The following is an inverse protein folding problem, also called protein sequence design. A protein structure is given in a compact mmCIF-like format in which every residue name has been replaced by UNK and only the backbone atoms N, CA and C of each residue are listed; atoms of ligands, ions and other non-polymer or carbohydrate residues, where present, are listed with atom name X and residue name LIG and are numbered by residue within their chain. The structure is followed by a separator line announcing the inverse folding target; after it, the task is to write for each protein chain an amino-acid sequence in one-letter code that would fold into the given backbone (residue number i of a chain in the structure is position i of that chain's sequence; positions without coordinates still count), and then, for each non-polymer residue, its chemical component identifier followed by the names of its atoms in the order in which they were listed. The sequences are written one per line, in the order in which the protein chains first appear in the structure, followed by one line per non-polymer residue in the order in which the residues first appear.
data_IF_397943129349
#
_entry.id   IF_397943129349
#
_cell.length_a   1.000
_cell.length_b   1.000
_cell.length_c   1.000
_cell.angle_alpha   90.00
_cell.angle_beta   90.00
_cell.angle_gamma   90.00
#
_symmetry.space_group_name_H-M   'P 1'
#
loop_
_entity.id
_entity.type
_entity.pdbx_description
1 polymer ?
#
# COMPACT_ATOMS: atom_id res chain seq x y z
N UNK A 1 -2.03 2.55 -37.50
CA UNK A 1 -0.77 3.49 -37.68
C UNK A 1 -0.04 4.28 -36.04
N UNK A 2 -0.46 4.68 -35.00
CA UNK A 2 -0.21 4.79 -33.99
C UNK A 2 0.09 3.45 -33.05
N UNK A 3 -0.42 2.14 -33.36
CA UNK A 3 0.42 0.90 -32.97
C UNK A 3 1.33 0.64 -33.06
N UNK A 4 1.45 1.06 -34.40
CA UNK A 4 3.08 0.60 -35.19
C UNK A 4 4.08 1.57 -34.99
N UNK A 5 3.57 2.61 -34.68
CA UNK A 5 4.88 3.98 -34.15
C UNK A 5 5.27 3.52 -32.52
N UNK A 6 4.41 2.45 -32.15
CA UNK A 6 4.88 3.10 -30.60
C UNK A 6 5.83 1.45 -30.80
N UNK A 7 5.53 0.59 -31.61
CA UNK A 7 6.59 -0.83 -31.64
C UNK A 7 7.57 -0.57 -32.05
N UNK A 8 7.42 0.43 -33.45
CA UNK A 8 8.69 0.84 -33.61
C UNK A 8 9.58 1.22 -32.64
N UNK A 9 9.00 2.34 -32.24
CA UNK A 9 10.31 2.88 -31.02
C UNK A 9 10.70 2.16 -30.08
N UNK A 10 9.81 1.16 -29.88
CA UNK A 10 10.10 0.15 -28.55
C UNK A 10 11.65 -1.04 -29.32
N UNK A 11 11.17 -1.31 -30.56
CA UNK A 11 12.30 -2.04 -31.48
C UNK A 11 13.31 -0.90 -31.16
N UNK A 12 13.18 0.15 -31.69
CA UNK A 12 14.69 0.85 -31.79
C UNK A 12 15.08 0.78 -30.20
N UNK A 13 14.28 1.13 -29.48
CA UNK A 13 15.47 1.71 -28.08
C UNK A 13 16.04 0.07 -27.47
N UNK A 14 15.15 -0.98 -28.06
CA UNK A 14 15.57 -2.35 -27.67
C UNK A 14 17.27 -2.45 -28.50
N UNK A 15 16.88 -2.36 -29.74
CA UNK A 15 18.01 -2.16 -30.89
C UNK A 15 19.30 -1.45 -29.85
N UNK A 16 18.99 -0.14 -29.49
CA UNK A 16 20.22 0.69 -28.99
C UNK A 16 20.18 0.60 -27.83
N UNK A 17 19.69 -0.30 -26.86
CA UNK A 17 19.93 -0.96 -25.70
C UNK A 17 21.52 -1.54 -25.81
N UNK A 18 21.02 -2.64 -26.73
CA UNK A 18 22.21 -4.13 -26.76
C UNK A 18 23.21 -3.55 -27.68
N UNK A 19 23.57 -2.29 -28.11
CA UNK A 19 24.77 -1.70 -28.91
C UNK A 19 25.51 -0.94 -27.69
N UNK A 20 24.68 -0.57 -27.25
CA UNK A 20 24.96 0.53 -25.37
C UNK A 20 25.41 -0.52 -24.91
N UNK A 21 25.22 -1.60 -24.02
CA UNK A 21 25.65 -2.47 -23.79
C UNK A 21 27.11 -2.98 -24.13
N UNK A 22 26.84 -3.79 -25.95
CA UNK A 22 28.39 -4.09 -26.24
C UNK A 22 29.42 -2.50 -26.13
N UNK A 23 29.01 -1.75 -26.19
CA UNK A 23 30.16 -1.05 -26.14
C UNK A 23 30.62 -0.40 -24.93
N UNK A 24 29.46 -0.66 -23.73
CA UNK A 24 29.84 -0.77 -22.67
C UNK A 24 31.10 -1.67 -21.94
N UNK A 25 31.05 -2.95 -22.71
CA UNK A 25 32.01 -3.91 -22.20
C UNK A 25 33.41 -3.69 -23.29
N UNK A 26 33.37 -3.10 -24.55
CA UNK A 26 34.60 -2.48 -25.07
C UNK A 26 35.42 -1.91 -24.14
N UNK A 27 34.42 -0.64 -23.48
CA UNK A 27 34.68 0.45 -22.80
C UNK A 27 35.82 -0.15 -21.50
N UNK A 28 35.17 -1.43 -20.97
CA UNK A 28 35.29 -1.72 -20.10
C UNK A 28 37.01 -2.22 -20.04
N UNK A 29 37.36 -3.20 -21.32
CA UNK A 29 38.34 -3.94 -21.62
C UNK A 29 39.13 -3.13 -22.53
N UNK A 30 38.94 -2.26 -23.30
CA UNK A 30 39.35 -1.10 -24.01
C UNK A 30 39.19 0.44 -23.83
N UNK A 31 39.62 1.13 -22.33
CA UNK A 31 39.43 2.19 -22.28
C UNK A 31 39.65 3.58 -23.38
N UNK A 32 38.84 3.65 -24.16
CA UNK A 32 38.66 4.75 -25.08
C UNK A 32 37.45 6.01 -24.93
N UNK A 33 37.91 6.99 -25.26
CA UNK A 33 37.04 8.70 -25.12
C UNK A 33 35.72 8.03 -25.93
N UNK A 34 36.07 7.77 -26.87
CA UNK A 34 34.52 7.14 -28.00
C UNK A 34 34.13 6.29 -27.15
N UNK A 35 34.82 5.07 -26.52
CA UNK A 35 33.58 4.04 -25.97
C UNK A 35 33.10 4.78 -24.36
N UNK A 36 33.75 5.34 -24.09
CA UNK A 36 32.91 6.29 -22.51
C UNK A 36 31.91 7.21 -22.83
N UNK A 37 32.30 8.24 -24.20
CA UNK A 37 31.25 9.27 -24.89
C UNK A 37 30.13 8.07 -25.32
N UNK A 38 29.99 6.44 -25.82
CA UNK A 38 28.87 5.67 -26.38
C UNK A 38 28.17 5.49 -25.31
N UNK A 39 28.82 5.71 -24.23
CA UNK A 39 28.01 4.87 -22.58
C UNK A 39 27.12 6.36 -22.09
N UNK A 40 27.66 7.26 -22.12
CA UNK A 40 26.79 7.91 -21.89
C UNK A 40 25.57 8.23 -22.48
N UNK A 41 25.84 7.78 -23.67
CA UNK A 41 24.25 7.67 -24.84
C UNK A 41 23.27 6.88 -24.47
N UNK A 42 23.79 5.92 -23.22
CA UNK A 42 22.75 5.06 -22.55
C UNK A 42 21.43 5.69 -22.04
N UNK A 43 21.85 6.79 -20.83
CA UNK A 43 21.04 7.74 -20.67
C UNK A 43 19.84 7.85 -21.26
N UNK A 44 19.63 8.83 -22.55
CA UNK A 44 18.63 8.43 -22.86
C UNK A 44 17.61 7.67 -23.97
N UNK A 45 17.84 6.30 -23.52
CA UNK A 45 17.58 5.18 -23.85
C UNK A 45 17.10 4.91 -22.94
N UNK A 46 17.56 4.81 -21.56
CA UNK A 46 16.87 4.16 -20.22
C UNK A 46 15.28 5.65 -19.95
N UNK A 47 15.80 6.61 -20.58
CA UNK A 47 14.62 7.43 -19.91
C UNK A 47 13.22 7.03 -21.24
N UNK A 48 14.34 6.93 -22.16
CA UNK A 48 13.01 6.39 -23.44
C UNK A 48 12.44 4.69 -23.17
N UNK A 49 13.00 4.15 -22.58
CA UNK A 49 12.32 2.69 -21.79
C UNK A 49 11.21 3.08 -20.99
N UNK A 50 11.81 3.44 -19.85
CA UNK A 50 11.06 4.10 -19.01
C UNK A 50 9.81 4.99 -19.21
N UNK A 51 10.02 5.23 -19.95
CA UNK A 51 9.04 6.50 -20.56
C UNK A 51 7.75 5.80 -21.55
N UNK A 52 8.24 4.84 -22.10
CA UNK A 52 6.98 4.14 -23.66
C UNK A 52 6.71 2.51 -23.21
N UNK A 53 7.09 1.94 -21.70
CA UNK A 53 7.30 0.72 -21.07
C UNK A 53 6.82 0.93 -20.12
N UNK A 54 5.09 0.60 -19.77
CA UNK A 54 4.86 1.09 -18.08
C UNK A 54 5.42 -0.68 -17.68
N UNK A 55 5.71 -1.56 -17.83
CA UNK A 55 6.61 -2.81 -16.73
C UNK A 55 8.18 -2.56 -16.23
N UNK A 56 8.58 -1.56 -17.05
CA UNK A 56 9.70 -1.04 -16.46
C UNK A 56 9.68 0.07 -15.54
N UNK A 57 8.88 1.35 -16.28
CA UNK A 57 8.29 2.16 -15.26
C UNK A 57 7.78 1.91 -13.95
N UNK A 58 7.15 0.85 -13.65
CA UNK A 58 6.20 0.27 -12.92
C UNK A 58 7.25 -0.56 -11.51
N UNK A 59 8.34 -1.47 -12.40
CA UNK A 59 9.20 -2.31 -11.31
C UNK A 59 10.26 -1.21 -10.93
N UNK A 60 11.11 -0.32 -11.70
CA UNK A 60 11.27 0.97 -11.26
C UNK A 60 11.73 1.36 -10.05
N UNK A 61 10.03 1.83 -10.58
CA UNK A 61 9.13 2.78 -9.61
C UNK A 61 9.07 1.26 -8.32
N UNK A 62 8.66 0.39 -7.97
CA UNK A 62 8.74 -0.63 -7.07
C UNK A 62 10.37 -0.49 -6.49
N UNK A 63 11.18 -0.90 -7.13
CA UNK A 63 12.59 -0.92 -6.51
C UNK A 63 13.13 1.01 -5.68
N UNK A 64 12.65 1.81 -6.41
CA UNK A 64 13.03 2.93 -5.70
C UNK A 64 12.09 3.45 -4.40
N UNK A 65 11.19 2.85 -4.53
CA UNK A 65 9.82 2.98 -3.54
C UNK A 65 10.69 2.30 -2.30
N UNK A 66 11.26 0.92 -2.69
CA UNK A 66 11.74 0.02 -1.65
C UNK A 66 13.22 1.03 -1.11
N UNK A 67 14.26 1.54 -1.26
CA UNK A 67 15.14 2.61 -0.91
C UNK A 67 14.82 3.99 -0.52
N UNK A 68 13.66 4.45 -0.36
CA UNK A 68 12.70 5.37 -0.12
C UNK A 68 12.60 5.34 1.36
N UNK A 69 12.99 5.82 2.24
CA UNK A 69 12.53 5.86 3.81
C UNK A 69 11.31 6.66 3.99
N UNK A 70 10.37 6.74 3.19
CA UNK A 70 9.51 7.92 3.62
C UNK A 70 8.54 7.52 4.23
N UNK A 71 7.39 7.95 5.21
CA UNK A 71 6.83 7.93 6.09
C UNK A 71 5.37 8.45 5.45
N UNK A 72 4.18 7.14 5.75
CA UNK A 72 2.91 7.11 5.52
C UNK A 72 2.29 6.92 6.81
N UNK A 73 0.90 7.55 6.68
CA UNK A 73 0.10 7.26 7.70
C UNK A 73 -0.97 6.21 6.73
N UNK A 74 -0.84 4.91 7.57
CA UNK A 74 -1.35 3.65 7.17
C UNK A 74 -2.44 3.11 7.87
N UNK A 75 -3.80 3.62 7.75
CA UNK A 75 -5.11 2.82 8.21
C UNK A 75 -5.61 1.76 7.39
N UNK A 76 -5.81 0.94 8.75
CA UNK A 76 -6.51 -0.38 8.54
C UNK A 76 -7.87 -0.42 9.13
N UNK A 77 -8.75 -1.04 8.94
CA UNK A 77 -10.13 -1.09 9.92
C UNK A 77 -10.26 -2.44 8.84
N UNK A 78 -11.00 -3.84 9.91
CA UNK A 78 -12.04 -4.76 9.73
C UNK A 78 -13.22 -4.86 10.73
N UNK A 79 -14.67 -5.20 10.11
CA UNK A 79 -15.65 -5.26 10.85
C UNK A 79 -16.22 -6.35 10.24
N UNK A 80 -16.71 -7.37 11.59
CA UNK A 80 -17.62 -8.30 11.40
C UNK A 80 -18.87 -8.07 13.00
N UNK A 81 -19.57 -9.32 12.06
CA UNK A 81 -20.48 -9.26 13.10
C UNK A 81 -20.85 -10.30 13.79
N UNK A 82 -20.83 -10.02 15.37
CA UNK A 82 -20.82 -11.29 16.25
C UNK A 82 -22.10 -12.04 16.61
N UNK A 83 -22.14 -13.13 17.53
CA UNK A 83 -23.66 -13.57 18.01
C UNK A 83 -23.56 -13.13 20.00
N UNK A 84 -24.59 -13.11 20.23
CA UNK A 84 -24.37 -13.09 21.55
C UNK A 84 -24.50 -11.83 21.75
N UNK A 85 -24.32 -11.65 23.84
CA UNK A 85 -24.49 -9.97 23.93
C UNK A 85 -23.06 -10.28 24.64
N UNK A 86 -22.07 -9.64 24.17
CA UNK A 86 -20.87 -9.76 24.23
C UNK A 86 -21.03 -8.40 25.04
N UNK A 87 -20.07 -8.49 25.92
CA UNK A 87 -19.50 -7.05 26.62
C UNK A 87 -18.38 -6.45 25.85
N UNK A 88 -17.92 -5.42 26.54
CA UNK A 88 -16.65 -4.61 25.99
C UNK A 88 -15.80 -5.31 26.89
N UNK A 89 -16.01 -5.19 28.26
CA UNK A 89 -15.22 -5.67 28.87
C UNK A 89 -14.40 -7.36 28.84
N UNK A 90 -15.19 -8.29 27.95
CA UNK A 90 -14.97 -9.75 27.71
C UNK A 90 -13.90 -9.06 26.67
N UNK A 91 -14.20 -8.16 25.32
CA UNK A 91 -13.16 -7.68 23.97
C UNK A 91 -12.02 -7.12 24.78
N UNK A 92 -11.81 -6.47 25.63
CA UNK A 92 -10.95 -6.16 26.28
C UNK A 92 -9.72 -7.17 26.71
N UNK A 93 -10.45 -8.50 27.06
CA UNK A 93 -9.52 -9.33 28.18
C UNK A 93 -9.13 -9.68 26.84
N UNK A 94 -9.65 -10.33 25.51
CA UNK A 94 -9.51 -11.08 24.38
C UNK A 94 -8.30 -10.22 24.07
N UNK A 95 -8.54 -9.05 23.77
CA UNK A 95 -7.64 -8.38 22.76
C UNK A 95 -5.98 -8.48 24.02
N UNK A 96 -5.89 -8.01 25.00
CA UNK A 96 -5.00 -8.00 26.01
C UNK A 96 -4.21 -8.92 25.76
N UNK A 97 -4.58 -10.34 26.15
CA UNK A 97 -4.12 -11.66 25.76
C UNK A 97 -3.50 -11.55 24.41
N UNK A 98 -4.00 -11.23 23.07
CA UNK A 98 -3.35 -11.75 22.21
C UNK A 98 -2.02 -10.17 21.75
N UNK A 99 -2.77 -9.38 22.29
CA UNK A 99 -1.51 -8.63 22.55
C UNK A 99 0.01 -8.89 23.15
N UNK A 100 -0.93 -9.54 23.92
CA UNK A 100 1.00 -10.10 25.54
C UNK A 100 1.39 -11.34 24.37
N UNK A 101 0.74 -12.41 23.80
CA UNK A 101 1.53 -13.68 22.90
C UNK A 101 1.80 -12.85 21.67
N UNK A 102 1.62 -12.13 21.48
CA UNK A 102 1.86 -11.81 20.23
C UNK A 102 3.28 -10.59 20.59
N UNK A 103 3.68 -10.54 21.59
CA UNK A 103 4.69 -9.25 21.92
C UNK A 103 4.73 -8.08 21.57
N UNK A 104 3.42 -7.71 21.66
CA UNK A 104 3.37 -6.26 22.12
C UNK A 104 3.45 -5.72 23.22
N UNK A 105 3.81 -4.17 23.30
CA UNK A 105 4.07 -3.19 24.93
C UNK A 105 3.16 -2.59 24.48
N UNK A 106 2.25 -2.22 25.61
CA UNK A 106 0.96 -1.63 25.61
C UNK A 106 1.40 -0.57 26.58
N UNK A 107 0.71 0.79 25.88
CA UNK A 107 1.33 1.76 26.64
C UNK A 107 -0.54 1.87 27.72
N UNK A 108 0.22 1.87 29.24
CA UNK A 108 -1.34 1.53 30.12
C UNK A 108 -1.53 3.06 30.34
N UNK A 109 -0.44 4.16 30.23
CA UNK A 109 -1.07 5.20 30.91
C UNK A 109 -2.13 5.66 29.88
N UNK A 110 -1.41 5.70 28.63
CA UNK A 110 -2.52 6.13 27.15
C UNK A 110 -4.31 5.36 27.00
N UNK A 111 -4.16 4.04 27.95
CA UNK A 111 -5.10 3.19 27.31
C UNK A 111 -6.47 3.83 28.07
N UNK A 112 -7.35 4.07 26.94
CA UNK A 112 -9.16 5.01 27.20
C UNK A 112 -10.13 3.80 26.88
N UNK A 113 -11.28 3.51 27.99
CA UNK A 113 -12.42 2.95 27.43
C UNK A 113 -13.22 3.49 27.80
N UNK A 114 -14.09 3.11 27.18
CA UNK A 114 -15.76 3.42 26.96
C UNK A 114 -16.67 2.28 27.33
N UNK A 115 -17.77 2.25 27.10
CA UNK A 115 -18.94 1.47 26.69
C UNK A 115 -18.57 0.82 25.89
N UNK A 116 -18.40 1.14 24.97
CA UNK A 116 -18.89 0.43 23.21
C UNK A 116 -17.04 0.41 22.51
N UNK A 117 -15.94 1.61 23.18
CA UNK A 117 -14.86 1.59 22.60
C UNK A 117 -13.39 1.32 23.37
N UNK A 118 -12.64 0.81 22.81
CA UNK A 118 -11.36 0.39 23.59
C UNK A 118 -10.19 0.80 22.44
N UNK A 119 -9.19 1.91 23.30
CA UNK A 119 -8.13 2.58 22.76
C UNK A 119 -6.97 2.22 23.38
N UNK A 120 -5.88 1.46 22.55
CA UNK A 120 -4.53 1.03 22.82
C UNK A 120 -3.64 2.18 21.91
N UNK A 121 -2.61 1.97 22.62
CA UNK A 121 -1.06 2.42 22.03
C UNK A 121 -0.61 1.68 22.13
N UNK A 122 0.27 0.66 20.73
CA UNK A 122 0.95 -0.73 21.46
C UNK A 122 2.00 0.23 20.59
N UNK A 123 2.97 -0.92 21.14
CA UNK A 123 4.14 -1.19 20.67
C UNK A 123 4.79 -1.89 20.36
N UNK A 124 5.25 -2.33 18.52
CA UNK A 124 5.49 -4.09 17.59
C UNK A 124 7.03 -4.23 18.93
N UNK A 125 7.20 -5.14 18.14
CA UNK A 125 8.91 -5.63 18.97
C UNK A 125 10.05 -5.06 17.81
N UNK A 126 9.41 -4.38 16.76
CA UNK A 126 10.16 -3.72 15.82
C UNK A 126 10.23 -2.01 16.07
N UNK A 127 9.91 -1.49 17.24
CA UNK A 127 9.82 -0.18 18.02
C UNK A 127 8.43 0.46 17.10
N UNK A 128 7.72 -0.02 16.21
CA UNK A 128 6.55 0.14 15.72
C UNK A 128 5.63 1.01 17.03
N UNK A 129 5.36 2.15 16.59
CA UNK A 129 3.78 2.54 17.32
C UNK A 129 2.69 2.42 17.11
N UNK A 130 1.96 1.98 17.07
CA UNK A 130 0.34 2.34 16.41
C UNK A 130 -0.44 2.70 17.89
N UNK A 131 -2.02 2.95 17.26
CA UNK A 131 -3.27 3.39 17.90
C UNK A 131 -4.38 2.42 17.27
N UNK A 132 -4.86 1.57 18.02
CA UNK A 132 -5.45 -0.13 17.81
C UNK A 132 -6.51 0.59 18.75
N UNK A 133 -7.74 0.48 17.65
CA UNK A 133 -9.27 1.31 18.58
C UNK A 133 -9.89 -0.20 18.12
N UNK A 134 -10.78 -0.73 19.19
CA UNK A 134 -11.92 -1.56 18.64
C UNK A 134 -12.95 -0.77 19.00
N UNK A 135 -14.00 -1.37 18.35
CA UNK A 135 -15.40 -0.71 18.72
C UNK A 135 -16.37 -1.96 18.57
N UNK A 136 -16.84 -1.76 19.70
CA UNK A 136 -18.41 -2.91 19.44
C UNK A 136 -19.59 -2.05 19.47
N UNK A 137 -20.00 -2.44 19.03
CA UNK A 137 -21.51 -1.40 18.61
C UNK A 137 -23.09 -1.97 18.33
N UNK A 138 -24.00 -2.11 18.91
CA UNK A 138 -25.07 -2.86 19.00
C UNK A 138 -25.77 -2.57 17.94
N UNK A 139 -26.16 -3.49 16.80
CA UNK A 139 -26.59 -3.58 15.48
C UNK A 139 -28.07 -3.85 15.63
N UNK A 140 -29.47 -3.80 15.14
CA UNK A 140 -29.96 -4.90 14.35
C UNK A 140 -30.06 -5.91 14.16
N UNK A 141 -28.84 -6.57 13.62
CA UNK A 141 -28.45 -7.75 12.79
C UNK A 141 -27.25 -8.35 14.29
N UNK A 142 -27.58 -7.80 15.05
CA UNK A 142 -26.19 -8.31 16.11
C UNK A 142 -24.98 -7.32 16.54
N UNK A 143 -24.21 -7.36 17.94
CA UNK A 143 -23.09 -6.88 17.78
C UNK A 143 -21.90 -6.39 16.46
N UNK A 144 -21.47 -5.26 15.82
CA UNK A 144 -20.50 -5.39 15.08
C UNK A 144 -19.09 -4.82 15.66
N UNK A 145 -18.37 -5.50 15.79
CA UNK A 145 -17.12 -5.93 16.31
C UNK A 145 -16.09 -4.99 15.55
N UNK A 146 -15.29 -4.38 15.12
CA UNK A 146 -14.52 -3.31 14.67
C UNK A 146 -13.17 -3.54 15.06
N UNK A 147 -12.16 -3.69 14.18
CA UNK A 147 -11.09 -4.21 15.07
C UNK A 147 -9.76 -2.27 13.66
N UNK A 148 -9.92 -1.72 13.86
CA UNK A 148 -9.02 -0.37 13.79
C UNK A 148 -7.47 -0.15 14.33
N UNK A 149 -6.35 -0.06 13.13
CA UNK A 149 -4.83 0.33 13.27
C UNK A 149 -4.85 1.37 12.48
N UNK A 150 -3.96 2.48 13.20
CA UNK A 150 -3.28 3.85 12.82
C UNK A 150 -1.71 3.24 13.09
N UNK A 151 -1.19 3.06 11.69
CA UNK A 151 0.79 3.09 11.62
C UNK A 151 0.53 4.25 11.19
N UNK A 152 2.38 4.64 11.84
CA UNK A 152 3.07 5.94 10.87
C UNK A 152 4.55 4.77 10.70
N UNK A 153 4.50 4.62 9.39
CA UNK A 153 5.35 3.70 8.65
C UNK A 153 6.06 4.10 7.58
N UNK A 154 7.55 3.50 7.64
CA UNK A 154 7.86 4.02 5.99
C UNK A 154 7.00 2.63 4.99
N UNK A 155 6.84 3.27 3.57
CA UNK A 155 6.42 2.34 2.55
C UNK A 155 6.41 0.99 2.47
N UNK A 156 8.10 0.63 2.26
CA UNK A 156 7.96 -0.45 2.33
C UNK A 156 7.51 -1.52 3.56
N UNK A 157 7.10 -0.77 4.41
CA UNK A 157 7.03 -1.73 5.66
C UNK A 157 5.09 -1.82 5.58
N UNK A 158 4.56 -0.94 4.82
CA UNK A 158 3.18 -1.36 4.95
C UNK A 158 2.37 -2.66 4.75
N UNK A 159 3.09 -3.39 3.78
CA UNK A 159 2.96 -4.85 3.57
C UNK A 159 2.78 -5.58 4.70
N UNK A 160 3.90 -5.73 5.51
CA UNK A 160 4.39 -5.91 6.43
C UNK A 160 3.35 -5.89 7.82
N UNK A 161 2.58 -4.16 7.98
CA UNK A 161 2.16 -3.78 8.92
C UNK A 161 0.34 -4.42 8.87
N UNK A 162 -0.35 -4.91 7.32
CA UNK A 162 -0.83 -5.63 6.79
C UNK A 162 -1.01 -6.96 7.29
N UNK A 163 -0.14 -7.69 7.25
CA UNK A 163 0.00 -9.28 8.08
C UNK A 163 -0.25 -8.98 9.55
N UNK A 164 1.01 -8.33 10.26
CA UNK A 164 0.55 -7.88 11.41
C UNK A 164 -0.95 -7.70 11.87
N UNK A 165 -1.32 -6.76 11.47
CA UNK A 165 -3.17 -6.72 11.54
C UNK A 165 -3.76 -7.59 11.42
N UNK A 166 -3.20 -8.72 10.14
CA UNK A 166 -4.55 -9.50 9.76
C UNK A 166 -4.35 -10.65 10.69
N UNK A 167 -3.21 -10.75 11.65
CA UNK A 167 -3.14 -11.87 13.03
C UNK A 167 -3.80 -11.42 14.19
N UNK A 168 -4.01 -10.08 14.45
CA UNK A 168 -4.75 -9.81 15.14
C UNK A 168 -6.05 -9.13 15.07
N UNK A 169 -5.97 -9.54 13.85
CA UNK A 169 -7.36 -9.37 13.64
C UNK A 169 -7.90 -10.73 13.79
N UNK A 170 -7.10 -11.63 13.05
CA UNK A 170 -7.89 -13.32 13.34
C UNK A 170 -7.53 -13.84 14.75
N UNK A 171 -7.06 -13.60 15.41
CA UNK A 171 -6.70 -13.79 16.98
C UNK A 171 -7.86 -13.29 17.59
N UNK A 172 -8.61 -11.79 17.21
CA UNK A 172 -9.71 -11.39 17.98
C UNK A 172 -11.28 -11.83 17.64
N UNK A 173 -11.29 -11.97 16.19
CA UNK A 173 -12.69 -12.81 15.56
C UNK A 173 -13.02 -14.43 15.95
N UNK A 174 -11.65 -15.11 15.94
CA UNK A 174 -11.71 -16.43 16.14
C UNK A 174 -12.23 -16.56 18.22
N UNK A 175 -11.86 -15.46 18.69
CA UNK A 175 -12.47 -15.67 20.05
C UNK A 175 -13.85 -15.47 20.19
N UNK A 176 -14.58 -15.16 19.28
CA UNK A 176 -16.23 -15.34 19.28
C UNK A 176 -16.79 -15.40 18.37
N UNK A 177 -17.91 -15.93 18.56
CA UNK A 177 -18.73 -16.61 17.73
C UNK A 177 -19.62 -16.38 16.85
N UNK A 178 -18.92 -16.31 15.14
CA UNK A 178 -19.20 -15.50 14.16
C UNK A 178 -20.90 -15.33 13.50
N UNK A 179 -22.06 -14.91 13.45
CA UNK A 179 -22.70 -14.54 13.06
C UNK A 179 -22.63 -15.02 11.41
N UNK A 180 -23.17 -16.35 11.22
CA UNK A 180 -23.54 -16.84 10.08
C UNK A 180 -23.93 -15.99 8.62
N UNK A 181 -23.78 -16.08 7.45
CA UNK A 181 -23.81 -15.26 6.24
C UNK A 181 -23.98 -13.62 6.73
N UNK A 182 -23.16 -13.13 7.87
CA UNK A 182 -22.32 -11.89 7.34
C UNK A 182 -20.99 -11.62 6.88
N UNK A 183 -21.36 -10.70 5.96
CA UNK A 183 -19.87 -10.45 4.88
C UNK A 183 -18.62 -10.15 5.66
N UNK A 184 -17.24 -10.24 5.83
CA UNK A 184 -16.64 -9.16 6.20
C UNK A 184 -16.42 -7.84 5.93
N UNK A 185 -15.64 -7.21 6.13
CA UNK A 185 -15.52 -5.85 5.58
C UNK A 185 -13.99 -5.28 5.54
N UNK A 186 -12.73 -5.33 4.81
CA UNK A 186 -11.81 -4.75 5.07
C UNK A 186 -11.67 -3.33 4.25
N UNK A 187 -11.20 -2.15 5.34
CA UNK A 187 -10.69 -0.72 4.48
C UNK A 187 -9.29 -0.49 4.73
N UNK A 188 -8.65 -0.25 4.03
CA UNK A 188 -7.92 0.42 4.01
C UNK A 188 -7.42 2.01 3.77
N UNK A 189 -6.70 2.68 4.52
CA UNK A 189 -6.43 3.50 3.80
C UNK A 189 -4.71 4.15 4.06
N UNK A 190 -4.50 4.71 2.62
CA UNK A 190 -3.24 5.22 2.86
C UNK A 190 -2.91 6.71 2.45
N UNK A 191 -2.19 7.30 3.08
CA UNK A 191 -2.13 8.87 2.87
C UNK A 191 -1.00 9.51 3.10
N UNK A 192 -0.19 9.98 2.11
CA UNK A 192 1.07 10.58 2.14
C UNK A 192 0.82 12.39 2.12
N UNK A 193 2.03 12.42 2.79
CA UNK A 193 2.41 13.73 3.46
C UNK A 193 1.94 14.25 2.08
N UNK A 194 1.31 15.72 2.73
CA UNK A 194 0.20 16.74 2.01
C UNK A 194 1.60 17.59 1.48
N UNK A 195 2.43 17.48 1.13
CA UNK A 195 3.22 18.26 0.18
C UNK A 195 4.05 17.70 -1.56
N UNK A 196 3.43 16.82 -1.29
CA UNK A 196 3.71 15.71 -2.48
C UNK A 196 2.51 15.08 -3.13
N UNK A 197 2.25 16.20 -4.03
CA UNK A 197 0.85 15.51 -4.97
C UNK A 197 1.08 14.73 -5.75
N UNK A 198 1.64 13.74 -5.56
CA UNK A 198 2.12 12.65 -6.35
C UNK A 198 1.19 10.92 -5.97
N UNK A 199 0.17 10.56 -6.65
CA UNK A 199 0.02 9.49 -6.25
C UNK A 199 0.15 8.70 -7.73
N UNK A 200 0.61 7.44 -7.56
CA UNK A 200 0.82 6.47 -8.47
C UNK A 200 -0.12 6.04 -10.07
N UNK A 201 -1.58 6.37 -9.49
CA UNK A 201 -2.78 6.36 -10.74
C UNK A 201 -2.98 7.94 -11.27
N UNK A 202 -2.70 8.95 -10.72
CA UNK A 202 -2.37 10.29 -10.77
C UNK A 202 -1.16 10.21 -12.16
N UNK A 203 0.25 9.84 -11.78
CA UNK A 203 1.17 9.67 -12.64
C UNK A 203 0.89 8.65 -14.54
N UNK A 204 0.54 7.51 -14.19
CA UNK A 204 -0.36 6.78 -15.02
C UNK A 204 -0.98 7.83 -15.97
N UNK A 205 -1.98 7.80 -15.27
CA UNK A 205 -3.09 8.70 -16.15
C UNK A 205 -2.73 9.97 -16.84
N UNK A 206 -1.43 10.53 -16.46
CA UNK A 206 -0.83 11.50 -16.76
C UNK A 206 -0.54 11.19 -17.95
N UNK A 207 0.59 10.55 -17.45
CA UNK A 207 1.23 9.91 -18.54
C UNK A 207 0.63 9.79 -19.88
N UNK A 208 -0.66 8.99 -20.15
CA UNK A 208 -1.70 8.60 -21.20
C UNK A 208 -2.22 9.98 -21.65
N UNK A 209 -2.58 10.30 -20.47
CA UNK A 209 -3.66 11.97 -21.06
C UNK A 209 -2.65 12.97 -22.12
N UNK A 210 -1.22 12.95 -21.30
CA UNK A 210 0.12 13.49 -22.10
C UNK A 210 -0.03 15.11 -21.52
N UNK A 211 -0.46 15.24 -20.37
CA UNK A 211 -0.61 16.66 -19.42
C UNK A 211 0.85 16.73 -18.51
N UNK A 212 1.27 17.59 -18.48
CA UNK A 212 2.18 17.80 -17.51
C UNK A 212 1.84 17.95 -15.98
N UNK A 213 0.70 18.68 -16.01
CA UNK A 213 0.11 18.91 -14.72
C UNK A 213 -2.06 19.16 -14.61
N UNK A 214 -2.55 18.10 -13.71
CA UNK A 214 -3.80 18.16 -13.73
C UNK A 214 -4.50 18.76 -11.92
N UNK A 215 -5.01 19.78 -11.52
CA UNK A 215 -5.15 20.47 -10.89
C UNK A 215 -5.96 20.01 -9.33
N UNK A 216 -6.66 18.46 -9.96
CA UNK A 216 -7.23 17.89 -9.27
C UNK A 216 -7.72 16.70 -9.70
N UNK A 217 -6.91 15.41 -9.27
CA UNK A 217 -7.46 14.17 -9.54
C UNK A 217 -8.13 13.12 -8.90
N UNK A 218 -9.70 12.45 -9.01
CA UNK A 218 -10.24 11.69 -8.45
C UNK A 218 -10.35 10.26 -9.39
N UNK A 219 -10.18 9.20 -8.85
CA UNK A 219 -10.08 8.35 -9.43
C UNK A 219 -10.58 7.23 -8.56
N UNK A 220 -12.13 6.58 -9.19
CA UNK A 220 -12.87 5.51 -8.66
C UNK A 220 -13.09 4.63 -9.26
N UNK A 221 -12.69 3.65 -9.37
CA UNK A 221 -13.25 1.92 -9.94
C UNK A 221 -13.44 0.72 -8.86
N UNK A 222 -14.34 -0.06 -8.96
CA UNK A 222 -15.01 -1.12 -9.21
C UNK A 222 -14.70 -2.29 -9.73
N UNK A 223 -14.55 -3.42 -8.74
CA UNK A 223 -14.35 -4.56 -9.37
C UNK A 223 -14.23 -5.66 -8.56
N UNK A 224 -15.73 -6.33 -8.98
CA UNK A 224 -17.00 -6.91 -8.03
C UNK A 224 -17.19 -6.24 -6.54
N UNK A 225 -16.18 -6.80 -5.46
CA UNK A 225 -16.05 -6.64 -4.10
C UNK A 225 -15.26 -5.46 -3.68
N UNK A 226 -13.85 -5.13 -4.70
CA UNK A 226 -13.11 -4.51 -4.16
C UNK A 226 -14.07 -2.93 -4.76
N UNK A 227 -13.41 -2.27 -4.05
CA UNK A 227 -13.66 -0.57 -4.85
C UNK A 227 -12.53 0.36 -3.96
N UNK A 228 -11.48 0.97 -5.03
CA UNK A 228 -10.95 1.64 -4.78
C UNK A 228 -10.93 3.06 -5.22
N UNK A 229 -11.22 3.90 -4.02
CA UNK A 229 -10.96 5.51 -4.19
C UNK A 229 -9.48 6.28 -4.15
N UNK A 230 -9.40 6.94 -5.42
CA UNK A 230 -7.67 7.94 -4.73
C UNK A 230 -7.93 9.33 -5.78
N UNK A 231 -7.35 9.94 -4.67
CA UNK A 231 -7.03 11.17 -5.15
C UNK A 231 -5.52 11.64 -5.32
N UNK A 232 -5.32 12.76 -5.07
CA UNK A 232 -3.81 13.51 -5.19
C UNK A 232 -2.70 12.63 -4.09
N UNK A 233 -3.74 12.69 -2.76
CA UNK A 233 -2.43 12.34 -1.40
C UNK A 233 -2.76 10.65 -0.98
N UNK A 234 -4.54 10.31 -1.26
CA UNK A 234 -4.75 9.24 -0.57
C UNK A 234 -5.38 8.06 -1.00
N UNK A 235 -5.10 7.25 -1.21
CA UNK A 235 -5.50 5.89 -1.47
C UNK A 235 -6.81 4.80 -0.58
N UNK A 236 -7.47 5.08 -0.92
CA UNK A 236 -9.18 4.17 0.05
C UNK A 236 -9.29 2.89 -0.79
N UNK A 237 -9.35 1.92 -0.28
CA UNK A 237 -9.66 0.88 -1.04
C UNK A 237 -10.39 -0.52 0.54
N UNK A 238 -11.57 -0.88 -0.41
CA UNK A 238 -12.48 -1.33 0.10
C UNK A 238 -13.22 -2.64 0.10
N UNK A 239 -13.28 -3.97 0.58
CA UNK A 239 -13.24 -5.21 -0.19
C UNK A 239 -14.07 -6.28 1.26
N UNK A 240 -14.83 -7.01 0.19
CA UNK A 240 -15.10 -8.28 1.49
C UNK A 240 -14.32 -9.60 1.46
N UNK A 241 -12.95 -9.35 0.54
CA UNK A 241 -11.97 -10.26 0.42
C UNK A 241 -10.63 -9.90 0.84
N UNK A 242 -9.93 -10.52 1.87
CA UNK A 242 -8.55 -10.11 2.33
C UNK A 242 -7.58 -9.72 1.30
N UNK A 243 -7.12 -10.92 0.46
CA UNK A 243 -6.59 -10.51 -1.16
C UNK A 243 -6.56 -9.86 -2.12
N UNK A 244 -7.71 -9.12 -2.38
CA UNK A 244 -8.37 -7.96 -3.17
C UNK A 244 -7.27 -6.78 -2.51
N UNK A 245 -7.42 -6.46 -0.91
CA UNK A 245 -6.38 -5.54 -0.75
C UNK A 245 -5.15 -5.68 -0.84
N UNK A 246 -4.43 -7.60 -0.51
CA UNK A 246 -3.13 -7.21 -1.07
C UNK A 246 -2.95 -7.01 -2.21
N UNK A 247 -3.20 -7.25 -3.13
CA UNK A 247 -3.14 -7.08 -4.53
C UNK A 247 -3.18 -5.52 -4.71
N UNK A 248 -4.21 -4.99 -3.35
CA UNK A 248 -3.90 -3.14 -3.59
C UNK A 248 -3.08 -2.82 -3.14
N UNK A 249 -2.59 -3.48 -2.34
CA UNK A 249 -1.20 -3.14 -1.31
C UNK A 249 0.46 -3.37 -2.52
N UNK A 250 0.43 -4.61 -2.72
CA UNK A 250 1.60 -5.24 -3.36
C UNK A 250 1.60 -4.63 -5.10
N UNK A 251 0.60 -3.95 -5.25
CA UNK A 251 0.68 -3.75 -6.84
C UNK A 251 0.79 -2.16 -6.80
N UNK A 252 -0.35 -1.52 -6.38
CA UNK A 252 -0.49 0.13 -6.56
C UNK A 252 0.17 0.43 -5.56
N UNK A 253 0.36 0.49 -4.35
CA UNK A 253 0.97 1.39 -3.17
C UNK A 253 2.11 1.65 -3.52
N UNK A 254 3.50 0.67 -4.05
CA UNK A 254 4.55 0.90 -4.26
C UNK A 254 4.63 2.07 -5.24
N UNK A 255 3.87 2.20 -6.31
CA UNK A 255 3.81 3.14 -6.90
C UNK A 255 3.74 4.60 -6.57
N UNK A 256 2.65 4.82 -5.67
CA UNK A 256 2.40 6.06 -4.95
C UNK A 256 3.74 7.27 -4.81
N UNK A 257 4.92 6.90 -4.52
CA UNK A 257 6.17 7.65 -4.20
C UNK A 257 6.91 8.19 -4.94
N UNK A 258 7.21 8.07 -6.12
CA UNK A 258 8.11 8.60 -6.94
C UNK A 258 8.02 9.79 -7.72
N UNK A 259 8.15 10.76 -6.68
CA UNK A 259 8.97 12.30 -7.23
C UNK A 259 9.19 12.65 -6.29
#
# INVERSE_FOLDING_TARGET
MILDMKITKIILLGISLVWTIFNFFKAVTSPDVVNITNFVGVIPIIAGLYSEIDWIYINFNKLKAYFLLKTVNFTVKSSRYIMGNTKILEVEKVIRKILKDSSYKIDEASFRKTHEDLYFYITSQNNIHSKLTINLHPESQGNRLTIKTNYQVAYKDVTKQWKHFIELRNGLFSSFSIKYNTKERYDITIETDTMRKYNPFYRLTVRHVGKTSIKDFNLKFKDEALSVTTNMNKIYATSDKCDDIEKVLNDYVPLSRNL
#
